data_IF_047032036970
#
_entry.id   IF_047032036970
#
_cell.length_a   1.000
_cell.length_b   1.000
_cell.length_c   1.000
_cell.angle_alpha   90.00
_cell.angle_beta   90.00
_cell.angle_gamma   90.00
#
_symmetry.space_group_name_H-M   'P 1'
#
loop_
_entity.id
_entity.type
_entity.pdbx_description
1 polymer ?
#
# COMPACT_ATOMS: atom_id res chain seq x y z
N UNK A 1 -13.28 -6.47 0.70
CA UNK A 1 -12.35 -5.40 0.37
C UNK A 1 -12.35 -4.58 -1.13
N UNK A 2 -11.70 -5.23 -1.86
CA UNK A 2 -11.00 -4.84 -3.27
C UNK A 2 -12.03 -4.14 -4.24
N UNK A 3 -13.42 -5.26 -4.16
CA UNK A 3 -14.96 -4.85 -4.54
C UNK A 3 -15.05 -3.57 -4.34
N UNK A 4 -14.84 -3.22 -2.53
CA UNK A 4 -15.96 -1.92 -1.95
C UNK A 4 -14.90 -1.10 -2.52
N UNK A 5 -13.41 -1.18 -2.89
CA UNK A 5 -12.86 -0.28 -3.51
C UNK A 5 -12.76 0.07 -4.70
N UNK A 6 -13.59 -0.57 -5.80
CA UNK A 6 -13.88 -0.13 -6.85
C UNK A 6 -13.26 -0.88 -8.16
N UNK A 7 -12.42 -2.19 -7.32
CA UNK A 7 -11.51 -2.95 -8.66
C UNK A 7 -12.43 -4.11 -8.84
N UNK A 8 -11.97 -4.38 -10.21
CA UNK A 8 -12.35 -5.09 -11.23
C UNK A 8 -11.51 -5.96 -11.82
N UNK A 9 -10.36 -5.82 -11.87
CA UNK A 9 -8.78 -6.89 -12.20
C UNK A 9 -8.35 -7.28 -10.50
N UNK A 10 -8.28 -8.59 -10.67
CA UNK A 10 -7.27 -9.40 -9.29
C UNK A 10 -6.35 -9.88 -9.60
N UNK A 11 -5.47 -9.64 -8.71
CA UNK A 11 -4.11 -10.64 -8.94
C UNK A 11 -3.35 -11.19 -7.37
N UNK A 12 -2.83 -12.39 -7.39
CA UNK A 12 -2.51 -13.35 -6.28
C UNK A 12 -0.70 -13.57 -6.33
N UNK A 13 -0.20 -12.73 -4.98
CA UNK A 13 1.24 -12.54 -4.86
C UNK A 13 1.55 -14.13 -4.02
N UNK A 14 1.92 -14.63 -4.46
CA UNK A 14 2.32 -15.92 -3.34
C UNK A 14 2.46 -16.67 -4.25
N UNK A 15 3.68 -18.35 -3.33
CA UNK A 15 4.31 -19.17 -3.69
C UNK A 15 3.37 -20.55 -3.42
N UNK A 16 4.32 -21.34 -3.75
CA UNK A 16 3.26 -23.44 -3.55
C UNK A 16 3.59 -23.77 -2.02
N UNK A 17 3.53 -22.69 -1.39
CA UNK A 17 3.92 -23.39 0.01
C UNK A 17 2.75 -24.33 0.61
N UNK A 18 2.58 -24.55 1.92
CA UNK A 18 0.86 -24.89 2.08
C UNK A 18 -0.44 -23.61 2.50
N UNK A 19 0.21 -22.95 3.26
CA UNK A 19 -0.60 -21.35 3.60
C UNK A 19 -0.71 -20.83 2.85
N UNK A 20 0.29 -20.25 1.76
CA UNK A 20 0.61 -19.90 0.48
C UNK A 20 -0.66 -20.18 -1.11
N UNK A 21 -0.47 -21.58 -0.97
CA UNK A 21 -1.03 -22.17 -1.97
C UNK A 21 -2.85 -22.19 -1.41
N UNK A 22 -2.77 -22.54 -0.28
CA UNK A 22 -4.72 -22.60 0.09
C UNK A 22 -4.73 -21.57 0.16
N UNK A 23 -3.85 -20.35 0.44
CA UNK A 23 -4.83 -18.94 0.18
C UNK A 23 -4.87 -18.37 -1.33
N UNK A 24 -4.20 -18.93 -1.80
CA UNK A 24 -4.25 -18.57 -3.34
C UNK A 24 -5.47 -19.01 -3.70
N UNK A 25 -6.05 -20.29 -3.54
CA UNK A 25 -7.07 -20.94 -4.30
C UNK A 25 -8.47 -20.66 -3.99
N UNK A 26 -8.06 -20.82 -2.32
CA UNK A 26 -9.40 -19.94 -1.58
C UNK A 26 -9.73 -18.24 -2.37
N UNK A 27 -8.69 -17.35 -2.63
CA UNK A 27 -8.92 -15.69 -3.10
C UNK A 27 -9.40 -16.49 -4.51
N UNK A 28 -8.54 -17.29 -5.50
CA UNK A 28 -9.38 -17.70 -6.62
C UNK A 28 -10.56 -18.07 -7.33
N UNK A 29 -11.10 -19.30 -6.32
CA UNK A 29 -12.45 -19.16 -5.95
C UNK A 29 -13.68 -18.50 -5.80
N UNK A 30 -12.83 -17.30 -4.66
CA UNK A 30 -13.86 -16.65 -4.40
C UNK A 30 -14.25 -15.34 -5.95
N UNK A 31 -13.05 -15.23 -6.35
CA UNK A 31 -13.28 -14.33 -7.33
C UNK A 31 -13.84 -14.41 -8.65
N UNK A 32 -13.68 -16.39 -9.25
CA UNK A 32 -14.10 -16.68 -10.18
C UNK A 32 -15.80 -16.60 -9.79
N UNK A 33 -16.56 -16.67 -8.40
CA UNK A 33 -17.97 -17.05 -8.02
C UNK A 33 -18.48 -15.43 -8.30
N UNK A 34 -17.68 -14.38 -8.34
CA UNK A 34 -18.00 -13.31 -8.85
C UNK A 34 -17.86 -12.44 -10.22
N UNK A 35 -17.38 -13.71 -11.01
CA UNK A 35 -17.47 -13.36 -12.76
C UNK A 35 -16.02 -12.83 -12.92
N UNK A 36 -15.07 -12.81 -11.98
CA UNK A 36 -13.76 -12.44 -12.70
C UNK A 36 -13.06 -13.21 -12.86
N UNK A 37 -11.65 -13.10 -13.08
CA UNK A 37 -10.45 -13.77 -13.59
C UNK A 37 -9.59 -13.52 -12.30
N UNK A 38 -8.83 -14.40 -11.92
CA UNK A 38 -7.48 -13.81 -10.89
C UNK A 38 -6.10 -14.05 -11.81
N UNK A 39 -5.74 -13.26 -11.62
CA UNK A 39 -3.84 -13.61 -12.21
C UNK A 39 -2.84 -13.99 -11.02
N UNK A 40 -2.28 -14.69 -11.56
CA UNK A 40 -0.98 -15.19 -10.37
C UNK A 40 0.23 -14.79 -10.88
N UNK A 41 0.83 -14.40 -10.36
CA UNK A 41 2.63 -14.45 -10.36
C UNK A 41 2.95 -16.50 -10.49
N UNK A 42 3.48 -16.42 -11.70
CA UNK A 42 4.54 -17.60 -11.73
C UNK A 42 5.29 -17.41 -10.86
N UNK A 43 5.89 -18.54 -9.79
CA UNK A 43 6.71 -18.56 -8.96
C UNK A 43 7.29 -19.81 -8.88
N UNK A 44 8.36 -20.47 -8.58
CA UNK A 44 9.38 -21.40 -8.16
C UNK A 44 9.07 -21.67 -6.77
N UNK A 45 8.63 -22.90 -6.28
CA UNK A 45 8.22 -23.18 -4.83
C UNK A 45 9.14 -23.11 -3.76
N UNK A 46 10.52 -22.92 -4.50
CA UNK A 46 11.99 -22.98 -3.40
C UNK A 46 12.61 -21.29 -3.77
N UNK A 47 12.00 -20.62 -4.46
CA UNK A 47 12.67 -19.13 -4.58
C UNK A 47 12.34 -18.07 -4.60
N UNK A 48 12.52 -16.77 -4.18
CA UNK A 48 11.59 -15.67 -4.36
C UNK A 48 12.36 -15.07 -5.55
N UNK A 49 10.74 -14.76 -6.27
CA UNK A 49 11.45 -13.63 -7.65
C UNK A 49 12.08 -12.77 -7.70
N UNK A 50 13.08 -12.79 -8.15
CA UNK A 50 13.73 -11.49 -8.61
C UNK A 50 13.00 -10.16 -8.74
N UNK A 51 13.38 -8.91 -8.01
CA UNK A 51 13.10 -7.72 -8.37
C UNK A 51 12.68 -7.70 -10.01
N UNK A 52 13.90 -7.72 -10.26
CA UNK A 52 13.51 -7.77 -12.61
C UNK A 52 11.96 -8.50 -12.84
N UNK A 53 12.32 -9.40 -12.25
CA UNK A 53 10.92 -10.33 -12.82
C UNK A 53 9.38 -10.06 -11.94
N UNK A 54 9.56 -9.51 -11.04
CA UNK A 54 8.30 -8.85 -10.27
C UNK A 54 8.01 -7.83 -10.40
N UNK A 55 8.71 -7.07 -11.22
CA UNK A 55 8.67 -5.46 -11.77
C UNK A 55 7.82 -5.93 -13.15
N UNK A 56 8.56 -7.03 -13.63
CA UNK A 56 8.39 -7.59 -14.89
C UNK A 56 6.47 -7.79 -15.24
N UNK A 57 6.04 -8.67 -14.31
CA UNK A 57 5.15 -9.20 -14.03
C UNK A 57 3.97 -8.22 -13.39
N UNK A 58 3.96 -7.03 -12.97
CA UNK A 58 3.50 -6.15 -12.48
C UNK A 58 3.43 -5.37 -13.59
N UNK A 59 3.89 -5.24 -14.86
CA UNK A 59 4.00 -4.54 -16.34
C UNK A 59 2.47 -5.31 -17.22
N UNK A 60 2.44 -6.63 -16.50
CA UNK A 60 1.45 -7.39 -17.46
C UNK A 60 0.55 -7.50 -16.83
N UNK A 61 0.13 -6.97 -15.84
CA UNK A 61 -1.01 -6.56 -15.18
C UNK A 61 -2.43 -6.07 -15.83
N UNK A 62 -3.31 -5.92 -15.87
CA UNK A 62 -4.49 -5.22 -16.23
C UNK A 62 -4.23 -3.78 -14.98
N UNK A 63 -4.49 -2.74 -15.24
CA UNK A 63 -4.60 -1.68 -14.04
C UNK A 63 -5.62 -1.00 -14.21
N UNK A 64 -6.62 -0.58 -13.72
CA UNK A 64 -6.33 -1.04 -11.88
C UNK A 64 -6.55 -2.33 -11.38
N UNK A 65 -5.73 -2.77 -10.39
CA UNK A 65 -5.66 -4.54 -9.82
C UNK A 65 -5.60 -4.16 -8.48
N UNK A 66 -6.22 -4.78 -7.82
CA UNK A 66 -5.95 -5.56 -6.54
C UNK A 66 -4.89 -6.67 -6.57
N UNK A 67 -3.90 -6.68 -5.50
CA UNK A 67 -3.48 -7.71 -5.50
C UNK A 67 -3.61 -8.26 -4.41
N UNK A 68 -3.46 -9.27 -3.51
CA UNK A 68 -3.54 -9.88 -2.48
C UNK A 68 -2.20 -10.53 -2.42
N UNK A 69 -1.69 -10.41 -1.45
CA UNK A 69 0.26 -10.86 -1.21
C UNK A 69 -0.09 -11.74 0.09
N UNK A 70 0.35 -13.00 -0.49
CA UNK A 70 0.67 -14.02 0.78
C UNK A 70 0.79 -13.76 2.01
N UNK A 71 1.44 -12.35 2.63
CA UNK A 71 2.15 -11.90 3.89
C UNK A 71 2.35 -10.42 3.84
N UNK A 72 2.53 -10.04 4.82
CA UNK A 72 2.62 -8.63 4.86
C UNK A 72 3.97 -7.98 4.50
N UNK A 73 5.47 -9.31 4.21
CA UNK A 73 6.35 -9.17 3.76
C UNK A 73 6.35 -9.02 2.43
N UNK A 74 5.43 -10.05 1.74
CA UNK A 74 5.42 -9.87 0.82
C UNK A 74 4.43 -8.89 0.12
N UNK A 75 3.44 -7.98 1.00
CA UNK A 75 2.65 -6.98 0.59
C UNK A 75 3.52 -5.89 0.42
N UNK A 76 4.92 -5.75 1.57
CA UNK A 76 5.73 -4.79 1.38
C UNK A 76 6.79 -5.09 0.20
N UNK A 77 6.93 -6.20 -0.51
CA UNK A 77 7.77 -6.51 -1.47
C UNK A 77 7.32 -5.84 -2.60
N UNK A 78 6.11 -5.89 -2.78
CA UNK A 78 5.36 -5.64 -4.07
C UNK A 78 4.98 -4.02 -4.29
N UNK A 79 4.65 -3.58 -2.96
CA UNK A 79 4.82 -2.38 -2.68
C UNK A 79 5.94 -1.57 -2.71
N UNK A 80 7.48 -1.93 -2.80
CA UNK A 80 8.20 -1.56 -3.28
C UNK A 80 8.79 -1.50 -4.84
N UNK A 81 8.45 -2.98 -5.36
CA UNK A 81 8.38 -3.15 -6.51
C UNK A 81 7.75 -2.30 -7.58
N UNK A 82 6.78 -1.96 -7.43
CA UNK A 82 5.24 -1.63 -7.94
C UNK A 82 5.58 0.06 -7.82
N UNK A 83 6.70 0.95 -6.75
CA UNK A 83 7.31 1.88 -6.96
C UNK A 83 8.63 2.04 -7.87
N UNK A 84 9.21 1.36 -7.83
CA UNK A 84 10.65 1.02 -8.68
C UNK A 84 10.14 0.86 -9.97
N UNK A 85 9.26 0.50 -10.84
CA UNK A 85 8.21 0.15 -11.84
C UNK A 85 7.30 1.29 -12.03
N UNK A 86 7.50 2.47 -11.63
CA UNK A 86 6.68 3.71 -11.90
C UNK A 86 5.42 3.63 -11.74
N UNK A 87 4.77 2.60 -11.43
CA UNK A 87 3.29 2.17 -10.89
C UNK A 87 2.69 2.71 -9.56
N UNK A 88 1.39 3.38 -9.41
CA UNK A 88 1.55 4.07 -8.29
C UNK A 88 0.43 3.14 -7.58
N UNK A 89 0.89 3.11 -6.36
CA UNK A 89 0.06 2.53 -5.01
C UNK A 89 -0.81 3.59 -4.12
N UNK A 90 -2.41 3.54 -4.57
CA UNK A 90 -3.45 2.62 -4.32
C UNK A 90 -3.86 2.18 -6.12
N UNK A 91 -3.35 3.73 -6.75
CA UNK A 91 -3.97 3.51 -7.79
C UNK A 91 -3.96 2.83 -9.29
N UNK A 92 -3.02 2.25 -9.98
CA UNK A 92 -3.30 1.35 -10.54
C UNK A 92 -2.70 -0.22 -9.80
N UNK A 93 -1.68 -0.54 -8.96
CA UNK A 93 -2.09 -0.95 -7.87
C UNK A 93 -2.43 -1.12 -6.55
N UNK A 94 -3.69 -1.47 -6.26
CA UNK A 94 -3.69 -1.86 -4.83
C UNK A 94 -3.35 -3.09 -4.14
N UNK A 95 -2.39 -2.85 -3.36
CA UNK A 95 -1.52 -4.62 -2.50
C UNK A 95 -2.47 -4.22 -0.91
N UNK A 96 -2.84 -5.79 -0.62
CA UNK A 96 -3.71 -6.18 0.59
C UNK A 96 -2.48 -7.13 0.86
N UNK A 97 -2.11 -7.16 2.15
CA UNK A 97 -0.92 -7.91 2.85
C UNK A 97 -2.10 -8.97 3.81
N UNK A 98 -1.11 -10.08 4.19
CA UNK A 98 -2.03 -10.80 5.26
C UNK A 98 -1.29 -11.28 6.49
N UNK A 99 -1.70 -11.01 7.70
CA UNK A 99 -0.83 -11.29 9.34
C UNK A 99 -0.59 -9.70 10.32
N UNK A 100 -1.39 -8.83 9.71
CA UNK A 100 -1.06 -7.26 10.27
C UNK A 100 0.00 -7.41 11.09
N UNK A 101 0.92 -7.20 10.59
CA UNK A 101 2.11 -7.23 11.19
C UNK A 101 2.67 -6.06 10.89
N UNK A 102 2.36 -5.18 12.35
CA UNK A 102 2.71 -3.71 12.41
C UNK A 102 3.97 -3.18 12.05
N UNK A 103 4.87 -3.97 11.87
CA UNK A 103 6.79 -3.08 11.40
C UNK A 103 6.38 -3.19 10.17
N UNK A 104 6.00 -4.55 9.40
CA UNK A 104 5.34 -4.88 8.01
C UNK A 104 5.12 -3.42 6.98
N UNK A 105 3.95 -3.66 7.57
CA UNK A 105 3.04 -2.61 7.58
C UNK A 105 2.96 -1.19 7.17
N UNK A 106 3.64 -0.64 8.47
CA UNK A 106 3.67 0.86 8.54
C UNK A 106 5.41 0.89 8.15
N UNK A 107 6.13 0.29 7.99
CA UNK A 107 7.62 0.29 7.16
C UNK A 107 6.93 0.72 5.90
N UNK A 108 5.94 -0.08 5.23
CA UNK A 108 5.74 0.04 3.79
C UNK A 108 5.44 1.61 3.69
N UNK A 109 5.78 1.85 2.31
CA UNK A 109 5.15 3.35 1.77
C UNK A 109 4.55 3.31 0.46
N UNK A 110 3.49 3.62 -0.14
CA UNK A 110 2.48 3.99 1.02
C UNK A 110 2.13 2.65 2.31
N UNK A 111 1.13 3.04 3.19
CA UNK A 111 1.62 2.31 4.40
C UNK A 111 0.60 0.96 3.86
N UNK A 112 1.03 -0.47 4.03
CA UNK A 112 0.19 -1.67 3.89
C UNK A 112 -1.31 -2.05 4.66
N UNK A 113 -2.45 -1.79 3.58
CA UNK A 113 -3.38 -2.85 4.36
C UNK A 113 -3.38 -4.27 4.73
N UNK A 114 -3.76 -4.86 5.29
CA UNK A 114 -3.61 -6.31 6.10
C UNK A 114 -4.23 -6.79 6.18
N UNK A 115 -4.79 -8.33 6.07
CA UNK A 115 -5.62 -8.58 7.50
C UNK A 115 -5.12 -9.65 8.77
N UNK A 116 -5.99 -9.32 9.73
CA UNK A 116 -5.47 -9.13 11.13
C UNK A 116 -6.53 -10.53 11.16
N UNK A 117 -5.63 -11.88 11.35
CA UNK A 117 -6.50 -12.93 11.74
C UNK A 117 -6.10 -13.24 12.83
N UNK A 118 -6.40 -12.08 13.97
CA UNK A 118 -6.52 -12.55 15.31
C UNK A 118 -5.46 -13.23 16.22
N UNK A 119 -4.68 -13.36 15.78
CA UNK A 119 -3.69 -14.27 15.76
C UNK A 119 -3.19 -14.64 17.72
N UNK A 120 -3.09 -13.45 18.34
CA UNK A 120 -2.59 -12.91 19.68
C UNK A 120 -4.18 -13.38 20.38
N UNK A 121 -5.49 -13.62 19.91
CA UNK A 121 -6.40 -13.97 20.34
C UNK A 121 -7.07 -15.69 20.39
N UNK A 122 -6.12 -15.95 19.33
CA UNK A 122 -5.66 -17.54 19.20
C UNK A 122 -4.77 -17.98 20.38
N UNK A 123 -3.37 -17.20 20.29
CA UNK A 123 -2.91 -17.89 21.31
C UNK A 123 -3.02 -17.52 22.45
N UNK A 124 -3.79 -16.88 23.04
CA UNK A 124 -4.51 -16.69 24.21
C UNK A 124 -5.38 -17.43 24.53
N UNK A 125 -6.18 -18.16 23.65
CA UNK A 125 -7.23 -18.97 23.69
C UNK A 125 -6.44 -20.21 23.91
N UNK A 126 -5.74 -20.77 23.14
CA UNK A 126 -4.91 -21.80 23.14
C UNK A 126 -4.10 -21.95 24.98
N UNK A 127 -3.89 -21.16 25.26
CA UNK A 127 -2.88 -20.66 26.27
C UNK A 127 -3.99 -21.36 27.31
N UNK A 128 -5.25 -20.81 27.40
CA UNK A 128 -6.24 -20.64 28.22
C UNK A 128 -6.72 -22.71 28.32
N UNK A 129 -7.29 -22.69 26.94
CA UNK A 129 -7.21 -24.29 26.62
C UNK A 129 -6.44 -25.17 27.47
N UNK A 130 -4.48 -25.37 27.16
CA UNK A 130 -3.93 -25.99 27.91
C UNK A 130 -3.57 -25.82 29.58
N UNK A 131 -3.89 -24.15 30.22
CA UNK A 131 -4.58 -24.55 31.65
C UNK A 131 -5.88 -25.32 32.18
N UNK A 132 -6.96 -25.11 31.63
CA UNK A 132 -8.22 -26.24 31.80
C UNK A 132 -7.74 -27.94 31.54
N UNK A 133 -6.76 -28.05 30.28
CA UNK A 133 -6.30 -29.71 30.19
C UNK A 133 -5.52 -29.73 31.97
N UNK A 134 -4.34 -28.80 32.06
CA UNK A 134 -3.55 -29.12 32.98
C UNK A 134 -4.07 -29.48 34.33
N UNK A 135 -5.35 -28.29 34.36
CA UNK A 135 -6.56 -28.46 35.83
C UNK A 135 -7.22 -30.01 35.63
N UNK A 136 -6.87 -31.01 34.77
CA UNK A 136 -7.56 -32.19 34.60
C UNK A 136 -9.25 -31.82 34.01
N UNK A 137 -9.67 -30.65 33.27
CA UNK A 137 -10.87 -30.17 32.66
C UNK A 137 -10.80 -30.88 31.27
N UNK A 138 -12.00 -31.54 30.76
CA UNK A 138 -12.13 -31.58 29.25
C UNK A 138 -11.85 -30.60 28.64
N UNK A 139 -11.81 -30.22 27.32
CA UNK A 139 -11.49 -28.83 26.33
C UNK A 139 -13.38 -29.31 26.07
N UNK A 140 -13.84 -28.03 26.60
CA UNK A 140 -15.26 -28.03 26.23
C UNK A 140 -16.18 -27.33 24.68
N UNK A 141 -14.94 -26.72 23.68
CA UNK A 141 -15.54 -26.66 22.61
C UNK A 141 -14.40 -26.48 22.07
N UNK A 142 -14.68 -26.40 20.70
CA UNK A 142 -13.78 -25.62 19.32
C UNK A 142 -13.53 -24.07 19.79
N UNK A 143 -12.19 -24.16 19.64
CA UNK A 143 -12.28 -22.54 20.17
C UNK A 143 -12.39 -21.61 18.87
N UNK A 144 -13.56 -20.60 19.10
CA UNK A 144 -14.09 -19.44 18.48
C UNK A 144 -13.05 -18.78 17.96
N UNK A 145 -12.36 -18.65 17.17
CA UNK A 145 -11.58 -17.39 17.08
C UNK A 145 -12.32 -16.15 16.24
N UNK A 146 -11.76 -14.82 16.44
CA UNK A 146 -12.33 -13.76 15.64
C UNK A 146 -12.38 -14.07 14.51
N UNK A 147 -13.73 -13.65 13.89
CA UNK A 147 -12.89 -13.73 12.25
C UNK A 147 -12.03 -13.04 11.82
N UNK A 148 -11.13 -13.58 10.95
CA UNK A 148 -10.23 -11.88 10.24
C UNK A 148 -10.76 -11.38 9.66
N UNK A 149 -10.15 -10.17 10.24
CA UNK A 149 -10.90 -8.69 9.27
C UNK A 149 -9.72 -7.98 8.87
N UNK A 150 -10.10 -6.56 7.83
CA UNK A 150 -9.26 -6.23 6.87
C UNK A 150 -9.06 -4.93 7.84
N UNK A 151 -7.78 -4.56 7.93
CA UNK A 151 -7.23 -3.10 8.53
C UNK A 151 -6.57 -2.66 7.38
N UNK A 152 -7.84 -1.75 6.87
CA UNK A 152 -7.32 -0.75 5.62
C UNK A 152 -6.37 0.07 5.71
N UNK A 153 -5.31 0.68 4.86
CA UNK A 153 -4.43 1.49 4.87
C UNK A 153 -4.08 2.10 3.61
N UNK A 154 -3.11 3.12 3.45
CA UNK A 154 -3.18 3.69 2.33
C UNK A 154 -2.79 2.68 0.90
N UNK A 155 -2.25 1.63 1.17
CA UNK A 155 -2.29 0.71 -0.13
C UNK A 155 -3.19 0.59 -0.72
N UNK A 156 -4.61 0.36 -0.14
CA UNK A 156 -5.77 0.11 -0.53
C UNK A 156 -7.03 0.69 -0.63
N UNK A 157 -6.22 2.10 -0.20
CA UNK A 157 -7.26 3.24 -0.33
C UNK A 157 -7.54 4.09 -1.83
N UNK A 158 -8.03 2.69 -2.66
CA UNK A 158 -8.54 3.10 -4.25
C UNK A 158 -9.42 3.53 -3.74
N UNK A 159 -9.43 5.46 -3.41
CA UNK A 159 -10.11 5.97 -4.36
C UNK A 159 -9.64 5.49 -5.93
N UNK A 160 -10.35 4.45 -6.28
CA UNK A 160 -10.18 4.35 -7.86
C UNK A 160 -10.72 5.72 -8.70
N UNK A 161 -9.76 6.45 -8.85
CA UNK A 161 -10.19 7.91 -9.33
C UNK A 161 -11.18 7.71 -10.35
N UNK A 162 -12.33 7.52 -10.63
CA UNK A 162 -13.54 7.68 -11.45
C UNK A 162 -13.76 8.38 -12.41
N UNK A 163 -13.43 9.49 -11.65
CA UNK A 163 -12.89 10.96 -12.21
C UNK A 163 -12.12 10.95 -13.87
N UNK A 164 -12.05 10.69 -15.33
CA UNK A 164 -11.15 10.64 -15.78
C UNK A 164 -10.16 12.14 -15.49
N UNK A 165 -10.83 13.21 -15.39
CA UNK A 165 -9.91 14.60 -14.96
C UNK A 165 -9.05 14.73 -13.84
N UNK A 166 -9.50 14.35 -13.00
CA UNK A 166 -9.19 13.74 -11.17
C UNK A 166 -7.55 13.07 -11.58
N UNK A 167 -7.96 11.63 -12.40
CA UNK A 167 -6.97 10.83 -12.90
C UNK A 167 -5.58 11.50 -13.43
N UNK A 168 -6.36 12.18 -14.44
CA UNK A 168 -5.26 13.02 -15.31
C UNK A 168 -4.61 13.99 -14.57
N UNK A 169 -5.18 14.75 -13.84
CA UNK A 169 -4.35 15.94 -12.93
C UNK A 169 -3.55 15.02 -11.46
N UNK A 170 -3.66 14.05 -11.12
CA UNK A 170 -2.75 13.15 -10.11
C UNK A 170 -1.78 12.62 -10.88
N UNK A 171 -2.21 12.15 -12.02
CA UNK A 171 -0.72 12.06 -12.86
C UNK A 171 0.21 12.65 -12.84
N UNK A 172 -0.94 14.15 -13.86
CA UNK A 172 0.46 15.12 -13.77
C UNK A 172 1.52 15.37 -12.70
N UNK A 173 0.57 15.64 -11.57
CA UNK A 173 1.51 16.05 -10.32
C UNK A 173 2.51 15.10 -9.87
N UNK A 174 2.55 13.73 -10.49
CA UNK A 174 3.37 12.37 -10.14
C UNK A 174 4.83 12.72 -11.01
N UNK A 175 4.49 12.92 -12.20
CA UNK A 175 5.23 12.89 -13.25
C UNK A 175 6.20 14.36 -13.58
N UNK A 176 5.70 15.52 -12.71
CA UNK A 176 6.30 16.89 -12.92
C UNK A 176 6.97 16.91 -11.67
N UNK A 177 6.49 16.38 -10.22
CA UNK A 177 6.20 16.48 -8.85
C UNK A 177 8.07 16.96 -8.82
N UNK A 178 8.66 16.72 -9.55
CA UNK A 178 10.46 16.90 -8.76
C UNK A 178 10.80 18.67 -9.53
N UNK A 179 9.80 19.08 -10.08
CA UNK A 179 10.21 20.17 -10.94
C UNK A 179 9.49 21.65 -9.97
N UNK A 180 8.49 20.90 -8.91
CA UNK A 180 7.80 22.25 -7.74
C UNK A 180 6.61 22.53 -8.58
N UNK A 181 5.19 21.22 -8.86
CA UNK A 181 3.91 21.20 -9.59
C UNK A 181 3.33 22.30 -8.30
N UNK A 182 2.69 23.29 -9.49
CA UNK A 182 1.58 23.95 -8.45
C UNK A 182 0.12 23.95 -9.22
N UNK A 183 -0.80 24.32 -8.38
CA UNK A 183 -2.28 24.28 -8.63
C UNK A 183 -2.63 24.96 -10.17
N UNK A 184 -1.49 26.03 -10.42
CA UNK A 184 -1.95 26.46 -11.48
C UNK A 184 -1.34 25.58 -12.83
N UNK A 185 -0.35 24.96 -12.27
CA UNK A 185 0.23 24.53 -13.57
C UNK A 185 -0.71 22.76 -13.87
N UNK A 186 -1.10 22.31 -12.39
CA UNK A 186 -2.62 21.41 -13.17
C UNK A 186 -3.73 21.68 -13.91
N UNK A 187 -4.04 23.07 -13.35
CA UNK A 187 -5.07 23.99 -14.25
C UNK A 187 -5.07 23.77 -15.77
N UNK A 188 -3.71 24.37 -16.35
CA UNK A 188 -3.07 24.45 -17.26
C UNK A 188 -2.92 23.09 -18.10
N UNK A 189 -2.74 22.36 -17.35
CA UNK A 189 -2.69 20.81 -17.95
C UNK A 189 -3.85 19.99 -18.16
N UNK A 190 -5.19 20.41 -17.65
CA UNK A 190 -6.22 20.00 -17.32
C UNK A 190 -7.19 20.62 -17.61
N UNK A 191 -7.11 21.80 -18.51
CA UNK A 191 -7.88 22.80 -18.92
C UNK A 191 -9.43 23.12 -18.35
N UNK A 192 -9.76 22.94 -16.86
CA UNK A 192 -10.95 23.60 -16.49
C UNK A 192 -10.89 24.59 -15.64
N UNK A 193 -11.76 25.26 -14.84
CA UNK A 193 -11.85 26.37 -13.93
C UNK A 193 -11.26 25.50 -12.56
N UNK A 194 -10.59 26.85 -11.96
CA UNK A 194 -10.17 26.19 -10.69
C UNK A 194 -11.18 25.30 -9.31
N UNK A 195 -12.64 26.20 -9.70
CA UNK A 195 -13.74 25.76 -8.87
C UNK A 195 -14.19 24.41 -9.26
N UNK A 196 -13.65 24.03 -10.45
CA UNK A 196 -13.93 22.87 -10.95
C UNK A 196 -13.03 21.92 -10.73
N UNK A 197 -12.34 22.24 -10.26
CA UNK A 197 -10.64 21.45 -10.30
C UNK A 197 -10.53 20.60 -8.94
N UNK A 198 -11.37 22.03 -7.92
CA UNK A 198 -11.24 21.85 -6.73
C UNK A 198 -12.51 20.99 -5.82
N UNK A 199 -13.53 21.18 -6.69
CA UNK A 199 -14.96 20.28 -6.48
C UNK A 199 -14.81 18.86 -6.55
N UNK A 200 -14.32 18.50 -7.84
CA UNK A 200 -13.55 17.21 -8.60
C UNK A 200 -12.73 16.44 -7.40
N UNK A 201 -11.77 17.15 -7.15
CA UNK A 201 -10.80 16.28 -6.08
C UNK A 201 -11.17 16.19 -4.79
N UNK A 202 -12.09 17.18 -4.30
CA UNK A 202 -12.63 16.67 -2.87
C UNK A 202 -14.22 15.59 -2.87
N UNK A 203 -14.21 15.93 -4.50
CA UNK A 203 -15.78 14.48 -4.47
C UNK A 203 -14.78 13.21 -4.78
N UNK A 204 -14.05 13.33 -5.45
CA UNK A 204 -12.78 11.77 -5.74
C UNK A 204 -12.47 11.59 -4.62
N UNK A 205 -11.65 12.48 -3.92
CA UNK A 205 -10.33 11.91 -3.09
C UNK A 205 -10.51 12.18 -2.07
N UNK A 206 -11.41 13.24 -1.40
CA UNK A 206 -12.17 13.85 -0.26
C UNK A 206 -10.69 14.92 0.37
N UNK A 207 -9.55 15.42 -0.65
CA UNK A 207 -8.85 15.80 -0.68
C UNK A 207 -8.52 16.95 -1.84
N UNK A 208 -8.23 18.82 -1.54
CA UNK A 208 -8.14 19.23 -2.70
C UNK A 208 -6.71 18.92 -3.14
N UNK A 209 -6.58 19.70 -4.35
CA UNK A 209 -5.35 19.82 -5.36
C UNK A 209 -4.21 19.75 -4.75
N UNK A 210 -4.11 21.23 -3.87
CA UNK A 210 -2.88 21.47 -3.26
C UNK A 210 -2.55 20.45 -1.72
N UNK A 211 -2.90 19.69 -1.22
CA UNK A 211 -3.58 18.42 -0.03
C UNK A 211 -2.94 17.39 -1.02
N UNK A 212 -3.22 17.04 -2.38
CA UNK A 212 -2.43 16.08 -3.01
C UNK A 212 -1.10 16.41 -3.77
N UNK A 213 -0.78 17.61 -3.89
CA UNK A 213 0.63 17.95 -4.12
C UNK A 213 1.61 17.51 -2.90
N UNK A 214 0.93 18.17 -1.62
CA UNK A 214 1.76 17.63 -0.42
C UNK A 214 2.08 16.87 -0.07
N UNK A 215 1.29 15.86 -0.43
CA UNK A 215 1.04 14.28 0.06
C UNK A 215 2.05 13.60 -1.35
N UNK A 216 2.12 13.72 -2.50
CA UNK A 216 2.64 13.60 -3.24
C UNK A 216 4.28 13.45 -3.05
N UNK A 217 4.73 14.89 -2.81
CA UNK A 217 5.73 15.35 -2.06
C UNK A 217 6.80 14.69 -0.69
N UNK A 218 5.39 14.46 0.01
CA UNK A 218 5.89 13.49 1.43
C UNK A 218 6.15 12.36 1.12
N UNK A 219 5.45 11.72 -0.48
CA UNK A 219 5.33 10.40 -0.40
C UNK A 219 7.21 9.80 -0.98
N UNK A 220 7.20 11.27 -1.98
CA UNK A 220 8.98 10.93 -2.10
C UNK A 220 9.86 11.33 -1.63
N UNK A 221 9.71 11.95 -0.82
CA UNK A 221 10.56 12.04 0.33
C UNK A 221 10.81 11.05 1.30
N UNK A 222 9.48 10.52 2.02
CA UNK A 222 10.07 9.20 2.41
C UNK A 222 10.53 8.13 1.75
N UNK A 223 10.50 7.96 0.49
CA UNK A 223 11.62 7.07 -0.28
C UNK A 223 12.72 7.01 -0.54
N UNK A 224 13.06 8.48 -0.59
CA UNK A 224 14.37 9.03 -0.60
C UNK A 224 15.23 8.93 1.15
N UNK A 225 14.41 8.74 1.76
CA UNK A 225 15.09 9.37 3.42
C UNK A 225 15.61 7.95 3.63
N UNK A 226 14.82 6.72 2.92
CA UNK A 226 15.15 5.25 3.19
C UNK A 226 16.31 4.90 2.35
N UNK A 227 17.02 5.54 1.39
CA UNK A 227 18.48 5.60 1.35
C UNK A 227 19.80 6.64 2.02
N UNK A 228 20.62 5.17 2.78
CA UNK A 228 21.43 6.34 3.55
C UNK A 228 22.10 7.14 3.80
N UNK A 229 22.34 7.67 2.66
CA UNK A 229 23.72 8.22 2.11
C UNK A 229 22.85 9.48 0.59
N UNK A 230 21.41 9.70 0.99
CA UNK A 230 20.94 10.92 0.23
C UNK A 230 21.15 12.20 0.92
N UNK A 231 21.07 12.82 0.53
CA UNK A 231 21.12 14.44 1.23
C UNK A 231 20.29 14.73 1.39
N UNK A 232 19.86 15.51 2.39
CA UNK A 232 18.81 16.43 2.45
C UNK A 232 18.62 16.94 1.77
N UNK A 233 19.01 18.02 1.04
CA UNK A 233 18.79 18.99 0.19
C UNK A 233 18.31 18.16 -1.22
N UNK A 234 19.00 17.36 -1.73
CA UNK A 234 18.64 16.52 -2.77
C UNK A 234 17.32 15.96 -2.41
N UNK A 235 16.95 15.27 -1.15
CA UNK A 235 15.79 15.19 -0.87
C UNK A 235 14.68 16.31 -1.33
N UNK A 236 14.89 17.11 -0.56
CA UNK A 236 14.08 18.23 -0.90
C UNK A 236 13.60 18.44 -2.61
N UNK A 237 14.59 18.47 -2.87
CA UNK A 237 14.71 19.21 -3.89
C UNK A 237 14.24 18.28 -5.20
N UNK A 238 14.55 16.80 -5.44
CA UNK A 238 13.82 15.75 -5.87
C UNK A 238 12.40 15.11 -5.49
N UNK A 239 12.25 15.54 -4.17
CA UNK A 239 10.63 15.74 -3.81
C UNK A 239 9.89 16.90 -4.08
N UNK A 240 10.37 17.44 -4.75
CA UNK A 240 9.60 18.91 -5.22
C UNK A 240 9.71 20.22 -4.19
N UNK A 241 9.80 19.80 -2.94
CA UNK A 241 9.99 21.03 -2.12
C UNK A 241 10.66 22.29 -2.68
N UNK A 242 10.19 23.52 -2.03
CA UNK A 242 11.24 24.25 -2.26
C UNK A 242 12.19 24.71 -1.20
N UNK A 243 12.66 24.11 -0.81
CA UNK A 243 13.81 23.88 0.01
C UNK A 243 13.79 22.98 1.29
N UNK A 244 15.19 22.77 1.62
CA UNK A 244 14.68 21.94 2.74
C UNK A 244 14.09 22.18 4.17
N UNK A 245 14.04 23.73 4.42
CA UNK A 245 13.52 24.03 5.83
C UNK A 245 11.97 23.91 5.11
N UNK A 246 11.34 23.99 4.54
CA UNK A 246 10.04 24.08 4.07
C UNK A 246 9.22 22.60 3.67
N UNK A 247 10.67 21.73 3.41
CA UNK A 247 10.49 20.26 3.61
C UNK A 247 10.38 20.10 4.97
N UNK A 248 10.90 20.28 5.89
CA UNK A 248 11.36 19.52 6.84
C UNK A 248 9.73 20.26 8.07
N UNK A 249 9.16 21.28 7.94
CA UNK A 249 8.36 21.99 8.27
C UNK A 249 6.95 21.05 8.08
N UNK A 250 6.86 21.16 7.03
CA UNK A 250 5.30 20.27 6.39
C UNK A 250 5.71 18.36 6.69
N UNK A 251 6.96 18.22 6.73
CA UNK A 251 7.05 16.84 6.49
C UNK A 251 6.28 16.60 8.41
N UNK A 252 6.98 17.28 8.77
CA UNK A 252 6.90 17.24 10.80
C UNK A 252 5.38 17.02 11.08
N UNK A 253 4.53 18.08 10.30
CA UNK A 253 3.51 18.84 10.67
C UNK A 253 2.55 17.13 9.87
N UNK A 254 2.74 16.73 9.05
CA UNK A 254 1.72 15.56 8.25
C UNK A 254 2.61 14.21 9.19
N UNK A 255 3.66 14.09 9.31
CA UNK A 255 4.13 12.80 9.79
C UNK A 255 4.45 12.89 11.16
N UNK A 256 4.36 14.02 12.32
CA UNK A 256 4.71 13.57 13.84
C UNK A 256 6.09 13.85 14.30
N UNK A 257 6.62 13.71 12.77
CA UNK A 257 8.74 13.37 13.18
C UNK A 257 9.10 14.09 12.36
N UNK A 258 10.48 14.20 12.29
CA UNK A 258 11.00 15.04 11.32
C UNK A 258 11.81 13.76 10.37
N UNK A 259 12.29 14.63 9.15
CA UNK A 259 13.07 13.60 7.94
C UNK A 259 14.02 12.67 8.16
N UNK A 260 14.46 13.42 9.86
CA UNK A 260 15.87 13.23 10.27
C UNK A 260 15.55 11.41 11.67
N UNK A 261 14.48 11.84 11.96
CA UNK A 261 14.06 11.18 12.71
C UNK A 261 13.28 9.54 12.01
N UNK A 262 12.84 10.09 11.16
CA UNK A 262 12.52 9.09 9.74
C UNK A 262 13.22 8.21 9.49
N UNK A 263 14.23 8.65 8.63
CA UNK A 263 16.01 8.55 8.57
C UNK A 263 16.38 7.42 9.69
N UNK A 264 16.78 7.64 10.91
CA UNK A 264 17.17 7.01 11.92
C UNK A 264 16.33 5.71 12.32
N UNK A 265 15.18 5.58 11.95
CA UNK A 265 14.01 4.86 12.35
C UNK A 265 14.48 3.74 11.08
N UNK A 266 15.13 4.42 10.13
CA UNK A 266 14.55 2.82 9.10
C UNK A 266 16.18 2.16 9.36
N UNK A 267 17.28 3.33 9.53
CA UNK A 267 18.65 2.69 10.19
C UNK A 267 19.11 1.89 11.00
N UNK A 268 18.20 2.11 12.41
CA UNK A 268 18.22 1.36 13.80
C UNK A 268 17.22 0.13 13.39
N UNK A 269 16.41 -0.06 12.30
CA UNK A 269 15.29 -1.46 12.42
C UNK A 269 16.06 -2.12 11.04
N UNK A 270 17.22 -2.37 11.27
CA UNK A 270 18.04 -3.11 10.18
C UNK A 270 18.99 -4.08 11.15
#
# INVERSE_FOLDING_TARGET
HFRQCGLSNFAFYGNDQPWGHERGIAFDKVVKEHGYQCLHMRQNPLSTPSLQSLIAWLHELPTPVGILARDDSSGRRLIDASRLAGLSVPEEIAVLGIDNDTLMCELAYPSLSSIDLSVQQFGFEAARTLDDLMKGNAPTKQTETAAPRVIARLSTNTSAIADPLVARAVRYIREHLSQGVRVPDILSHVTVSRKTLYSRFKKSLGRSPHEEILRAQIEKAQSLLREPNTKILTVAKASGFNGPEYMHYVFKKHLGITPHEYRRKYRDGL
#
